data_IF_709444444119
#
_entry.id   IF_709444444119
#
_cell.length_a   1.000
_cell.length_b   1.000
_cell.length_c   1.000
_cell.angle_alpha   90.00
_cell.angle_beta   90.00
_cell.angle_gamma   90.00
#
_symmetry.space_group_name_H-M   'P 1'
#
loop_
_entity.id
_entity.type
_entity.pdbx_description
1 polymer ?
2 non-polymer ?
3 water ?
#
# COMPACT_ATOMS: atom_id res chain seq x y z
N UNK A 29 9.02 -17.39 18.07
CA UNK A 29 7.82 -17.05 17.23
C UNK A 29 6.92 -18.24 17.15
N UNK A 30 5.85 -18.15 16.35
CA UNK A 30 5.49 -16.94 15.60
C UNK A 30 4.05 -16.60 15.90
N UNK A 31 3.77 -15.30 16.03
CA UNK A 31 2.43 -14.86 16.39
C UNK A 31 2.05 -13.69 15.49
N UNK A 32 0.83 -13.70 14.96
CA UNK A 32 0.33 -12.56 14.19
C UNK A 32 -0.78 -11.88 14.94
N UNK A 33 -0.72 -10.55 15.03
CA UNK A 33 -1.82 -9.78 15.58
C UNK A 33 -2.35 -8.78 14.56
N UNK A 34 -3.61 -8.38 14.70
CA UNK A 34 -4.08 -7.22 13.97
C UNK A 34 -4.34 -6.18 15.02
N UNK A 35 -3.95 -4.93 14.77
CA UNK A 35 -4.23 -3.86 15.73
C UNK A 35 -5.40 -3.04 15.22
N UNK A 36 -6.11 -3.57 14.22
CA UNK A 36 -7.29 -2.89 13.68
C UNK A 36 -8.56 -3.26 14.44
N UNK A 37 -9.53 -2.35 14.44
CA UNK A 37 -10.74 -2.48 15.29
C UNK A 37 -12.07 -2.59 14.52
N UNK A 38 -12.01 -2.71 13.18
CA UNK A 38 -13.20 -3.07 12.37
C UNK A 38 -12.92 -4.06 11.26
N UNK A 39 -13.91 -4.90 10.97
CA UNK A 39 -13.78 -6.04 10.06
C UNK A 39 -13.06 -5.73 8.73
N UNK A 40 -13.36 -4.56 8.16
CA UNK A 40 -12.82 -4.21 6.84
C UNK A 40 -11.31 -4.04 6.87
N UNK A 41 -10.79 -3.60 8.01
CA UNK A 41 -9.37 -3.35 8.14
C UNK A 41 -8.60 -4.57 8.60
N UNK A 42 -9.32 -5.66 8.87
CA UNK A 42 -8.67 -6.86 9.32
C UNK A 42 -8.64 -7.87 8.20
N UNK A 43 -9.13 -7.47 7.02
CA UNK A 43 -9.19 -8.42 5.90
C UNK A 43 -7.80 -8.87 5.49
N UNK A 44 -6.90 -7.92 5.30
CA UNK A 44 -5.55 -8.23 4.86
C UNK A 44 -4.88 -9.20 5.84
N UNK A 45 -4.93 -8.86 7.12
CA UNK A 45 -4.32 -9.69 8.15
C UNK A 45 -4.87 -11.14 8.06
N UNK A 46 -6.18 -11.26 7.88
CA UNK A 46 -6.87 -12.54 7.70
C UNK A 46 -6.34 -13.35 6.49
N UNK A 47 -6.06 -12.66 5.38
CA UNK A 47 -5.51 -13.31 4.19
C UNK A 47 -4.09 -13.75 4.37
N UNK A 48 -3.31 -12.93 5.06
CA UNK A 48 -1.92 -13.24 5.38
C UNK A 48 -1.86 -14.51 6.25
N UNK A 49 -2.86 -14.67 7.11
CA UNK A 49 -2.88 -15.79 8.04
C UNK A 49 -3.23 -17.05 7.28
N UNK A 50 -4.20 -16.94 6.36
CA UNK A 50 -4.62 -18.09 5.56
C UNK A 50 -3.47 -18.59 4.72
N UNK A 51 -2.64 -17.65 4.26
CA UNK A 51 -1.50 -18.01 3.44
C UNK A 51 -0.41 -18.72 4.24
N UNK A 52 -0.11 -18.23 5.43
CA UNK A 52 0.94 -18.87 6.23
C UNK A 52 0.46 -20.19 6.86
N UNK A 53 -0.86 -20.38 6.88
CA UNK A 53 -1.47 -21.54 7.48
C UNK A 53 -1.44 -21.47 8.98
N UNK A 54 -1.90 -20.37 9.54
CA UNK A 54 -1.95 -20.20 11.00
C UNK A 54 -3.26 -19.56 11.50
N UNK A 55 -3.54 -19.72 12.79
CA UNK A 55 -4.56 -18.93 13.49
C UNK A 55 -4.06 -17.50 13.74
N UNK A 56 -4.95 -16.51 13.82
CA UNK A 56 -4.57 -15.16 14.26
C UNK A 56 -4.44 -15.19 15.77
N UNK A 57 -3.64 -14.31 16.35
CA UNK A 57 -3.57 -14.24 17.80
C UNK A 57 -4.85 -13.66 18.37
N UNK A 58 -5.15 -13.94 19.63
CA UNK A 58 -6.31 -13.31 20.26
C UNK A 58 -5.93 -11.93 20.79
N UNK A 59 -6.73 -10.92 20.45
CA UNK A 59 -6.55 -9.58 20.98
C UNK A 59 -7.89 -8.91 20.98
N UNK A 60 -8.03 -7.90 21.84
CA UNK A 60 -9.17 -7.01 21.74
C UNK A 60 -8.71 -5.59 21.47
N UNK A 61 -9.22 -5.01 20.39
CA UNK A 61 -8.95 -3.61 20.12
C UNK A 61 -10.25 -2.83 19.97
N UNK A 62 -10.55 -2.03 20.97
CA UNK A 62 -11.78 -1.28 20.94
C UNK A 62 -11.55 0.14 21.47
N UNK A 63 -12.65 0.81 21.78
CA UNK A 63 -12.60 2.21 22.15
C UNK A 63 -13.47 2.45 23.40
N UNK A 64 -12.91 3.06 24.44
CA UNK A 64 -13.70 3.49 25.61
C UNK A 64 -14.71 4.57 25.21
N UNK A 65 -15.76 4.78 26.02
CA UNK A 65 -16.71 5.87 25.78
C UNK A 65 -16.09 7.29 25.71
N UNK A 66 -14.92 7.50 26.29
CA UNK A 66 -14.23 8.79 26.13
C UNK A 66 -13.37 8.81 24.87
N UNK A 67 -13.41 7.74 24.10
CA UNK A 67 -12.73 7.63 22.83
C UNK A 67 -11.22 7.34 22.92
N UNK A 68 -10.72 7.02 24.11
CA UNK A 68 -9.39 6.43 24.26
C UNK A 68 -9.41 5.01 23.74
N UNK A 69 -8.25 4.55 23.31
CA UNK A 69 -8.14 3.22 22.73
C UNK A 69 -7.84 2.16 23.80
N UNK A 70 -8.22 0.93 23.52
CA UNK A 70 -7.93 -0.15 24.43
C UNK A 70 -7.44 -1.32 23.61
N UNK A 71 -6.25 -1.77 23.94
CA UNK A 71 -5.67 -2.95 23.34
C UNK A 71 -5.51 -3.88 24.52
N UNK A 72 -5.73 -5.17 24.29
CA UNK A 72 -5.69 -6.14 25.35
C UNK A 72 -5.30 -7.48 24.71
N UNK A 73 -4.10 -7.95 25.06
CA UNK A 73 -3.49 -9.08 24.37
C UNK A 73 -3.83 -10.36 25.10
N UNK A 74 -4.62 -11.21 24.45
CA UNK A 74 -5.20 -12.33 25.16
C UNK A 74 -4.45 -13.64 24.98
N UNK A 75 -3.14 -13.60 25.23
CA UNK A 75 -2.28 -14.79 25.19
C UNK A 75 -0.80 -14.42 25.49
N UNK A 76 -0.03 -15.42 25.93
CA UNK A 76 1.40 -15.21 26.18
C UNK A 76 2.15 -14.85 24.91
N UNK A 77 3.00 -13.84 25.01
CA UNK A 77 3.78 -13.36 23.91
C UNK A 77 5.27 -13.53 24.24
N UNK A 78 5.56 -13.81 25.52
CA UNK A 78 6.92 -13.91 25.99
C UNK A 78 7.81 -14.76 25.09
N UNK A 79 9.01 -14.26 24.81
CA UNK A 79 9.98 -14.97 23.99
C UNK A 79 9.61 -15.12 22.52
N UNK A 80 8.38 -14.77 22.15
CA UNK A 80 7.86 -14.99 20.80
C UNK A 80 8.20 -13.90 19.77
N UNK A 81 8.15 -14.28 18.49
CA UNK A 81 8.34 -13.35 17.39
C UNK A 81 6.99 -12.93 16.88
N UNK A 82 6.68 -11.65 17.09
CA UNK A 82 5.33 -11.16 16.93
C UNK A 82 5.23 -10.16 15.78
N UNK A 83 4.40 -10.49 14.80
CA UNK A 83 4.16 -9.60 13.66
C UNK A 83 2.82 -8.94 13.85
N UNK A 84 2.82 -7.63 14.05
CA UNK A 84 1.60 -6.85 14.23
C UNK A 84 1.17 -6.29 12.88
N UNK A 85 0.00 -6.69 12.42
CA UNK A 85 -0.48 -6.24 11.09
C UNK A 85 -1.44 -5.07 11.22
N UNK A 86 -1.11 -3.97 10.56
CA UNK A 86 -1.87 -2.75 10.79
C UNK A 86 -2.16 -2.01 9.50
N UNK A 87 -3.41 -2.04 9.03
CA UNK A 87 -3.77 -1.20 7.90
C UNK A 87 -4.36 0.15 8.34
N UNK A 88 -4.52 1.07 7.40
CA UNK A 88 -5.04 2.38 7.77
C UNK A 88 -6.54 2.50 7.56
N UNK A 89 -7.26 2.77 8.64
CA UNK A 89 -8.69 2.99 8.61
C UNK A 89 -9.00 4.46 8.27
N UNK A 90 -10.27 4.77 8.19
CA UNK A 90 -10.74 6.12 8.03
C UNK A 90 -10.06 7.08 9.03
N UNK A 91 -10.02 6.68 10.30
CA UNK A 91 -9.42 7.49 11.40
C UNK A 91 -7.95 7.16 11.58
N UNK A 92 -7.11 7.78 10.76
CA UNK A 92 -5.70 7.43 10.69
C UNK A 92 -4.98 7.59 12.05
N UNK A 93 -5.15 8.73 12.70
CA UNK A 93 -4.64 8.98 14.05
C UNK A 93 -5.00 7.91 15.07
N UNK A 94 -6.20 7.39 15.00
CA UNK A 94 -6.58 6.28 15.88
C UNK A 94 -5.85 4.98 15.47
N UNK A 95 -5.71 4.77 14.18
CA UNK A 95 -4.88 3.68 13.64
C UNK A 95 -3.47 3.72 14.25
N UNK A 96 -2.87 4.89 14.30
CA UNK A 96 -1.57 5.07 14.91
C UNK A 96 -1.57 4.66 16.38
N UNK A 97 -2.40 5.29 17.20
CA UNK A 97 -2.48 4.94 18.62
C UNK A 97 -2.78 3.46 18.85
N UNK A 98 -3.72 2.87 18.12
CA UNK A 98 -3.91 1.42 18.22
C UNK A 98 -2.59 0.67 17.99
N UNK A 99 -1.85 1.05 16.95
CA UNK A 99 -0.57 0.45 16.68
C UNK A 99 0.46 0.65 17.80
N UNK A 100 0.67 1.92 18.15
CA UNK A 100 1.64 2.30 19.16
C UNK A 100 1.39 1.58 20.48
N UNK A 101 0.14 1.64 20.93
CA UNK A 101 -0.27 1.01 22.17
C UNK A 101 -0.06 -0.50 22.12
N UNK A 102 -0.38 -1.13 21.01
CA UNK A 102 -0.20 -2.56 20.94
C UNK A 102 1.26 -2.95 20.98
N UNK A 103 2.08 -2.20 20.25
CA UNK A 103 3.50 -2.46 20.16
C UNK A 103 4.08 -2.37 21.58
N UNK A 104 3.65 -1.33 22.30
CA UNK A 104 4.10 -1.10 23.66
C UNK A 104 3.75 -2.26 24.59
N UNK A 105 2.56 -2.80 24.42
CA UNK A 105 2.12 -3.91 25.27
C UNK A 105 2.96 -5.17 24.99
N UNK A 106 3.33 -5.34 23.74
CA UNK A 106 4.18 -6.46 23.34
C UNK A 106 5.58 -6.31 23.90
N UNK A 107 5.99 -5.05 24.12
CA UNK A 107 7.32 -4.80 24.63
C UNK A 107 7.32 -5.15 26.11
N UNK A 108 6.31 -4.63 26.80
CA UNK A 108 6.09 -4.92 28.20
C UNK A 108 5.99 -6.43 28.49
N UNK A 109 5.41 -7.19 27.57
CA UNK A 109 5.23 -8.61 27.78
C UNK A 109 6.40 -9.41 27.23
N UNK A 110 7.49 -8.69 26.95
CA UNK A 110 8.78 -9.31 26.64
C UNK A 110 8.79 -10.19 25.40
N UNK A 111 8.17 -9.69 24.34
CA UNK A 111 8.22 -10.33 23.04
C UNK A 111 9.69 -10.30 22.61
N UNK A 112 10.13 -11.29 21.84
CA UNK A 112 11.51 -11.33 21.42
C UNK A 112 11.76 -10.33 20.29
N UNK A 113 10.80 -10.23 19.38
CA UNK A 113 10.89 -9.29 18.30
C UNK A 113 9.50 -8.77 18.03
N UNK A 114 9.41 -7.51 17.66
CA UNK A 114 8.12 -6.92 17.38
C UNK A 114 8.21 -6.30 16.01
N UNK A 115 7.73 -7.03 15.02
CA UNK A 115 7.78 -6.58 13.64
C UNK A 115 6.48 -5.91 13.25
N UNK A 116 6.54 -4.62 12.95
CA UNK A 116 5.39 -3.95 12.35
C UNK A 116 5.23 -4.32 10.87
N UNK A 117 4.07 -4.85 10.50
CA UNK A 117 3.75 -5.04 9.10
C UNK A 117 2.72 -3.98 8.72
N UNK A 118 3.21 -2.87 8.17
CA UNK A 118 2.40 -1.67 7.98
C UNK A 118 2.44 -1.29 6.52
N UNK A 119 1.67 -2.02 5.71
CA UNK A 119 1.85 -1.96 4.26
C UNK A 119 1.71 -0.53 3.74
N UNK A 120 0.76 0.26 4.28
CA UNK A 120 0.70 1.69 3.94
C UNK A 120 1.15 2.58 5.11
N UNK A 121 2.34 3.16 4.99
CA UNK A 121 2.83 4.06 6.01
C UNK A 121 2.22 5.47 5.86
N UNK A 122 1.41 5.86 6.83
CA UNK A 122 0.68 7.13 6.80
C UNK A 122 1.60 8.32 6.97
N UNK A 123 1.06 9.53 6.85
CA UNK A 123 1.85 10.79 6.98
C UNK A 123 3.14 10.81 6.21
N UNK A 124 3.13 10.24 5.01
CA UNK A 124 4.36 9.96 4.30
C UNK A 124 4.46 10.77 3.02
N UNK A 125 3.31 11.20 2.51
CA UNK A 125 3.31 12.11 1.39
C UNK A 125 3.29 13.56 1.92
N UNK A 126 4.44 14.28 1.90
CA UNK A 126 4.61 15.64 2.56
C UNK A 126 3.44 16.62 2.55
N UNK A 134 9.45 20.70 8.38
CA UNK A 134 9.58 19.55 9.27
C UNK A 134 8.92 18.30 8.69
N UNK A 135 9.70 17.28 8.45
CA UNK A 135 9.21 16.06 7.79
C UNK A 135 8.53 15.20 8.83
N UNK A 136 7.19 15.19 8.82
CA UNK A 136 6.37 14.50 9.84
C UNK A 136 6.49 12.96 9.75
N UNK A 137 6.79 12.42 8.57
CA UNK A 137 7.01 10.98 8.51
C UNK A 137 8.21 10.58 9.39
N UNK A 138 9.06 11.54 9.75
CA UNK A 138 10.21 11.20 10.60
C UNK A 138 9.73 10.97 12.04
N UNK A 139 9.04 11.99 12.54
CA UNK A 139 8.38 11.96 13.83
C UNK A 139 7.57 10.67 14.02
N UNK A 140 6.76 10.33 13.05
CA UNK A 140 5.95 9.10 13.16
C UNK A 140 6.87 7.89 13.35
N UNK A 141 7.90 7.79 12.52
CA UNK A 141 8.91 6.73 12.62
C UNK A 141 9.59 6.58 13.99
N UNK A 142 9.79 7.68 14.69
CA UNK A 142 10.46 7.68 15.98
C UNK A 142 9.62 7.10 17.04
N UNK A 143 8.35 7.45 16.98
CA UNK A 143 7.44 7.09 18.04
C UNK A 143 7.20 5.62 17.94
N UNK A 144 7.24 5.14 16.70
CA UNK A 144 7.11 3.73 16.43
C UNK A 144 8.35 3.00 16.96
N UNK A 145 9.51 3.64 16.88
CA UNK A 145 10.73 2.97 17.36
C UNK A 145 10.80 3.03 18.87
N UNK A 146 10.48 4.21 19.40
CA UNK A 146 10.49 4.42 20.84
C UNK A 146 9.49 3.49 21.53
N UNK A 147 8.30 3.37 20.97
CA UNK A 147 7.28 2.39 21.40
C UNK A 147 7.82 0.95 21.53
N UNK A 148 8.84 0.64 20.73
CA UNK A 148 9.47 -0.65 20.84
C UNK A 148 9.44 -1.51 19.61
N UNK A 149 9.15 -0.94 18.45
CA UNK A 149 9.23 -1.69 17.19
C UNK A 149 10.67 -2.13 16.97
N UNK A 150 10.88 -3.32 16.42
CA UNK A 150 12.25 -3.78 16.24
C UNK A 150 12.51 -4.19 14.81
N UNK A 151 11.45 -4.21 14.02
CA UNK A 151 11.56 -4.38 12.59
C UNK A 151 10.31 -3.83 11.91
N UNK A 152 10.42 -3.44 10.64
CA UNK A 152 9.23 -2.99 9.89
C UNK A 152 9.10 -3.68 8.54
N UNK A 153 7.88 -3.98 8.13
CA UNK A 153 7.73 -4.37 6.77
C UNK A 153 6.70 -3.49 6.17
N UNK A 154 6.94 -3.00 4.97
CA UNK A 154 6.02 -2.01 4.37
C UNK A 154 6.12 -2.07 2.85
N UNK A 155 5.10 -1.58 2.13
CA UNK A 155 5.19 -1.56 0.66
C UNK A 155 5.21 -0.16 0.04
N UNK A 156 6.14 0.05 -0.88
CA UNK A 156 6.18 1.18 -1.74
C UNK A 156 6.03 2.56 -1.02
N UNK A 157 7.07 2.90 -0.26
CA UNK A 157 7.10 4.08 0.56
C UNK A 157 7.09 5.35 -0.33
N UNK A 158 6.20 6.29 -0.04
CA UNK A 158 6.27 7.57 -0.80
C UNK A 158 7.65 8.14 -1.16
N UNK A 159 8.55 8.25 -0.20
CA UNK A 159 9.95 8.51 -0.52
C UNK A 159 10.69 7.39 0.13
N UNK A 160 11.64 6.77 -0.55
CA UNK A 160 12.07 5.53 0.04
C UNK A 160 13.16 5.76 1.08
N UNK A 161 13.64 6.99 1.11
CA UNK A 161 14.53 7.51 2.14
C UNK A 161 13.90 7.47 3.52
N UNK A 162 12.58 7.42 3.59
CA UNK A 162 11.92 7.19 4.86
C UNK A 162 12.45 5.89 5.58
N UNK A 163 13.05 4.95 4.86
CA UNK A 163 13.63 3.79 5.55
C UNK A 163 14.62 4.23 6.61
N UNK A 164 15.28 5.34 6.35
CA UNK A 164 16.37 5.77 7.20
C UNK A 164 15.88 6.71 8.26
N UNK A 165 14.56 6.81 8.41
CA UNK A 165 13.96 7.65 9.45
C UNK A 165 13.83 6.84 10.73
N UNK A 166 13.93 5.53 10.56
CA UNK A 166 13.93 4.55 11.64
C UNK A 166 15.35 4.28 12.12
N UNK A 167 15.44 3.64 13.28
CA UNK A 167 16.74 3.23 13.81
C UNK A 167 16.74 1.72 13.92
N UNK A 168 15.91 1.08 13.11
CA UNK A 168 15.81 -0.39 13.10
C UNK A 168 15.66 -0.93 11.66
N UNK A 169 15.88 -2.24 11.48
CA UNK A 169 15.72 -2.66 10.06
C UNK A 169 14.30 -2.58 9.44
N UNK A 170 14.26 -2.33 8.16
CA UNK A 170 13.02 -2.02 7.44
C UNK A 170 12.99 -2.71 6.10
N UNK A 171 11.88 -3.33 5.72
CA UNK A 171 11.77 -3.76 4.33
C UNK A 171 10.72 -2.94 3.65
N UNK A 172 11.15 -2.22 2.62
CA UNK A 172 10.27 -1.36 1.85
C UNK A 172 9.93 -2.03 0.53
N UNK A 173 8.81 -2.73 0.50
CA UNK A 173 8.58 -3.77 -0.52
C UNK A 173 8.00 -3.29 -1.84
N UNK A 174 8.34 -4.00 -2.91
CA UNK A 174 7.82 -3.67 -4.24
C UNK A 174 6.39 -4.18 -4.41
N UNK A 175 5.56 -3.43 -5.14
CA UNK A 175 4.24 -3.89 -5.55
C UNK A 175 4.15 -3.98 -7.07
N UNK A 176 5.06 -3.29 -7.76
CA UNK A 176 5.05 -3.24 -9.22
C UNK A 176 4.97 -4.62 -9.94
N UNK A 177 5.83 -5.60 -9.58
CA UNK A 177 5.65 -6.89 -10.28
C UNK A 177 4.19 -7.34 -10.35
N UNK A 178 3.43 -7.16 -9.27
CA UNK A 178 2.03 -7.51 -9.28
C UNK A 178 1.18 -6.58 -10.15
N UNK A 179 1.52 -5.30 -10.23
CA UNK A 179 0.77 -4.42 -11.15
C UNK A 179 1.15 -4.65 -12.62
N UNK A 180 2.45 -4.76 -12.87
CA UNK A 180 2.98 -5.04 -14.19
C UNK A 180 2.36 -6.31 -14.75
N UNK A 181 2.32 -7.36 -13.96
CA UNK A 181 1.74 -8.61 -14.41
C UNK A 181 0.24 -8.45 -14.67
N UNK A 182 -0.38 -7.50 -13.99
CA UNK A 182 -1.79 -7.25 -14.27
C UNK A 182 -1.89 -6.60 -15.66
N UNK A 183 -1.08 -5.59 -15.90
CA UNK A 183 -1.12 -4.93 -17.20
C UNK A 183 -1.03 -5.98 -18.27
N UNK A 184 -0.02 -6.83 -18.16
CA UNK A 184 0.21 -7.84 -19.18
C UNK A 184 -0.97 -8.76 -19.41
N UNK A 185 -1.53 -9.32 -18.34
CA UNK A 185 -2.60 -10.31 -18.45
C UNK A 185 -4.02 -9.72 -18.58
N UNK A 186 -4.23 -8.54 -18.00
CA UNK A 186 -5.60 -8.05 -17.89
C UNK A 186 -5.90 -6.84 -18.76
N UNK A 187 -4.85 -6.26 -19.34
CA UNK A 187 -5.06 -5.25 -20.35
C UNK A 187 -4.78 -5.80 -21.75
N UNK A 188 -5.85 -5.91 -22.56
CA UNK A 188 -5.72 -6.16 -24.01
C UNK A 188 -5.08 -4.98 -24.74
N UNK A 189 -4.12 -5.29 -25.62
CA UNK A 189 -3.45 -4.29 -26.46
C UNK A 189 -2.49 -3.42 -25.67
N UNK A 190 -1.81 -4.00 -24.69
CA UNK A 190 -0.95 -3.17 -23.87
C UNK A 190 0.27 -2.64 -24.61
N UNK A 191 0.73 -3.38 -25.61
CA UNK A 191 1.91 -2.94 -26.38
C UNK A 191 1.59 -1.69 -27.19
N UNK A 192 0.32 -1.30 -27.18
CA UNK A 192 -0.09 -0.06 -27.80
C UNK A 192 -0.45 0.96 -26.69
N UNK A 193 0.30 0.89 -25.59
CA UNK A 193 0.14 1.83 -24.48
C UNK A 193 1.30 2.78 -24.40
N UNK A 194 1.13 3.81 -23.58
CA UNK A 194 2.24 4.61 -23.20
C UNK A 194 2.01 4.83 -21.73
N UNK A 195 3.08 4.62 -20.96
CA UNK A 195 3.05 4.81 -19.53
C UNK A 195 3.13 6.31 -19.21
N UNK A 196 2.16 6.82 -18.48
CA UNK A 196 2.08 8.25 -18.16
C UNK A 196 2.40 8.59 -16.70
N UNK A 197 3.12 9.68 -16.51
CA UNK A 197 3.39 10.21 -15.21
C UNK A 197 2.53 11.45 -15.05
N UNK A 198 1.66 11.40 -14.03
CA UNK A 198 0.77 12.49 -13.61
C UNK A 198 1.48 13.87 -13.48
N UNK A 199 2.71 13.83 -12.98
CA UNK A 199 3.53 15.03 -12.78
C UNK A 199 5.00 14.63 -12.99
N UNK A 200 5.88 15.61 -13.23
CA UNK A 200 7.29 15.26 -13.35
C UNK A 200 7.80 14.41 -12.19
N UNK A 201 7.22 14.59 -11.00
CA UNK A 201 7.58 13.78 -9.83
C UNK A 201 7.38 12.28 -10.01
N UNK A 202 6.47 11.90 -10.90
CA UNK A 202 6.13 10.47 -11.08
C UNK A 202 6.87 9.90 -12.29
N UNK A 203 7.63 10.76 -12.96
CA UNK A 203 8.39 10.38 -14.16
C UNK A 203 9.28 9.15 -13.95
N UNK A 204 9.93 9.10 -12.80
CA UNK A 204 10.79 7.98 -12.43
C UNK A 204 10.04 6.65 -12.51
N UNK A 205 8.89 6.59 -11.87
CA UNK A 205 8.14 5.36 -11.72
C UNK A 205 7.55 4.92 -13.06
N UNK A 206 7.05 5.88 -13.85
CA UNK A 206 6.63 5.64 -15.23
C UNK A 206 7.71 4.94 -16.05
N UNK A 207 8.95 5.43 -15.93
CA UNK A 207 10.10 4.89 -16.63
C UNK A 207 10.38 3.47 -16.24
N UNK A 208 10.16 3.16 -14.95
CA UNK A 208 10.42 1.82 -14.46
C UNK A 208 9.40 0.86 -15.03
N UNK A 209 8.20 1.36 -15.29
CA UNK A 209 7.14 0.52 -15.87
C UNK A 209 7.38 0.34 -17.36
N UNK A 210 7.68 1.43 -18.05
CA UNK A 210 7.89 1.37 -19.49
C UNK A 210 9.00 0.38 -19.83
N UNK A 211 10.12 0.50 -19.14
CA UNK A 211 11.28 -0.36 -19.29
C UNK A 211 10.97 -1.85 -19.32
N UNK A 212 10.18 -2.32 -18.38
CA UNK A 212 9.96 -3.75 -18.27
C UNK A 212 8.87 -4.18 -19.22
N UNK A 213 8.11 -3.21 -19.70
CA UNK A 213 7.05 -3.49 -20.67
C UNK A 213 7.48 -3.12 -22.08
N UNK A 214 8.74 -2.75 -22.24
CA UNK A 214 9.29 -2.24 -23.50
C UNK A 214 8.38 -1.19 -24.14
N UNK A 215 8.09 -0.10 -23.44
CA UNK A 215 7.20 0.96 -23.95
C UNK A 215 7.77 2.39 -23.81
N UNK A 216 7.08 3.36 -24.39
CA UNK A 216 7.49 4.76 -24.29
C UNK A 216 6.80 5.36 -23.08
N UNK A 217 7.18 6.57 -22.71
CA UNK A 217 6.54 7.22 -21.59
C UNK A 217 6.05 8.59 -21.98
N UNK A 218 5.02 9.07 -21.30
CA UNK A 218 4.64 10.45 -21.42
C UNK A 218 4.56 11.00 -20.00
N UNK A 219 4.74 12.32 -19.89
CA UNK A 219 4.69 12.99 -18.61
C UNK A 219 3.95 14.31 -18.71
N UNK A 220 2.94 14.45 -17.86
CA UNK A 220 2.10 15.60 -17.76
C UNK A 220 2.78 16.74 -17.01
N UNK A 221 2.57 17.97 -17.47
CA UNK A 221 2.97 19.15 -16.70
C UNK A 221 2.29 20.41 -17.26
N UNK A 263 -2.92 26.28 -16.09
CA UNK A 263 -2.95 24.81 -16.12
C UNK A 263 -2.01 24.15 -17.17
N UNK A 264 -2.34 22.94 -17.63
CA UNK A 264 -1.31 21.95 -18.04
C UNK A 264 -1.31 21.28 -19.42
N UNK A 265 -0.12 20.87 -19.87
CA UNK A 265 0.06 20.19 -21.18
C UNK A 265 0.69 18.80 -21.08
N UNK A 266 1.21 18.28 -22.20
CA UNK A 266 1.82 16.94 -22.21
C UNK A 266 3.15 16.88 -22.97
N UNK A 267 4.07 16.05 -22.46
CA UNK A 267 5.34 15.79 -23.10
C UNK A 267 5.35 14.33 -23.53
N UNK A 268 5.46 14.08 -24.83
CA UNK A 268 5.51 12.72 -25.33
C UNK A 268 4.47 12.43 -26.39
N UNK A 269 4.43 11.18 -26.85
CA UNK A 269 3.50 10.81 -27.93
C UNK A 269 2.38 9.96 -27.39
N UNK A 270 1.19 10.55 -27.29
CA UNK A 270 0.07 9.86 -26.67
C UNK A 270 -1.09 9.52 -27.63
N UNK A 271 -1.17 10.22 -28.78
CA UNK A 271 -2.24 10.01 -29.76
C UNK A 271 -2.42 8.56 -30.19
N UNK A 272 -3.67 8.11 -30.26
CA UNK A 272 -3.99 6.79 -30.77
C UNK A 272 -3.44 5.66 -29.93
N UNK A 273 -3.21 5.93 -28.64
CA UNK A 273 -2.71 4.91 -27.74
C UNK A 273 -3.51 4.82 -26.46
N UNK A 274 -3.46 3.62 -25.86
CA UNK A 274 -3.84 3.41 -24.48
C UNK A 274 -2.84 4.15 -23.59
N UNK A 275 -3.34 4.90 -22.61
CA UNK A 275 -2.47 5.61 -21.69
C UNK A 275 -2.62 5.05 -20.28
N UNK A 276 -1.52 4.51 -19.75
CA UNK A 276 -1.53 3.95 -18.41
C UNK A 276 -0.82 4.86 -17.41
N UNK A 277 -1.60 5.55 -16.58
CA UNK A 277 -1.02 6.45 -15.58
C UNK A 277 -0.59 5.70 -14.35
N UNK A 278 0.63 5.95 -13.94
CA UNK A 278 1.31 5.11 -12.95
C UNK A 278 1.82 5.98 -11.79
N UNK A 279 1.35 5.70 -10.59
CA UNK A 279 1.79 6.41 -9.38
C UNK A 279 1.96 5.44 -8.23
N UNK A 280 2.52 5.87 -7.09
CA UNK A 280 2.55 5.00 -5.91
C UNK A 280 1.25 5.08 -5.09
N UNK A 281 0.62 6.25 -5.11
CA UNK A 281 -0.63 6.41 -4.39
C UNK A 281 -1.69 7.11 -5.23
N UNK A 282 -2.95 6.83 -4.91
CA UNK A 282 -4.06 7.67 -5.35
C UNK A 282 -4.98 7.99 -4.18
N UNK A 283 -5.01 9.26 -3.79
CA UNK A 283 -5.84 9.69 -2.68
C UNK A 283 -6.58 10.94 -3.10
N UNK A 284 -5.85 12.03 -3.27
CA UNK A 284 -6.42 13.22 -3.83
C UNK A 284 -6.46 13.00 -5.34
N UNK A 285 -7.67 13.04 -5.88
CA UNK A 285 -7.98 12.55 -7.22
C UNK A 285 -7.88 13.65 -8.29
N UNK A 286 -7.79 14.91 -7.85
CA UNK A 286 -7.73 16.11 -8.69
C UNK A 286 -6.86 16.01 -9.92
N UNK A 287 -5.56 15.88 -9.71
CA UNK A 287 -4.61 15.85 -10.82
C UNK A 287 -4.55 14.48 -11.53
N UNK A 288 -5.26 13.49 -11.03
CA UNK A 288 -5.55 12.32 -11.85
C UNK A 288 -6.64 12.62 -12.88
N UNK A 289 -7.62 13.44 -12.48
CA UNK A 289 -8.69 13.85 -13.36
C UNK A 289 -8.19 14.78 -14.45
N UNK A 290 -7.30 15.71 -14.12
CA UNK A 290 -6.76 16.63 -15.12
C UNK A 290 -5.87 15.87 -16.12
N UNK A 291 -5.09 14.94 -15.61
CA UNK A 291 -4.30 14.06 -16.46
C UNK A 291 -5.18 13.30 -17.45
N UNK A 292 -6.35 12.86 -17.01
CA UNK A 292 -7.27 12.12 -17.89
C UNK A 292 -7.90 12.99 -18.98
N UNK A 293 -8.30 14.22 -18.64
CA UNK A 293 -8.91 15.11 -19.62
C UNK A 293 -7.91 15.49 -20.70
N UNK A 294 -6.70 15.86 -20.29
CA UNK A 294 -5.67 16.20 -21.27
C UNK A 294 -5.32 15.01 -22.16
N UNK A 295 -5.04 13.86 -21.55
CA UNK A 295 -4.76 12.63 -22.30
C UNK A 295 -5.90 12.29 -23.29
N UNK A 296 -7.14 12.47 -22.86
CA UNK A 296 -8.28 12.35 -23.76
C UNK A 296 -8.18 13.35 -24.91
N UNK A 297 -7.99 14.63 -24.58
CA UNK A 297 -7.89 15.68 -25.58
C UNK A 297 -6.82 15.45 -26.63
N UNK A 298 -5.70 14.85 -26.25
CA UNK A 298 -4.63 14.57 -27.20
C UNK A 298 -4.75 13.19 -27.84
N UNK A 299 -5.94 12.59 -27.78
CA UNK A 299 -6.24 11.43 -28.61
C UNK A 299 -5.93 10.05 -28.04
N UNK A 300 -5.59 9.99 -26.76
CA UNK A 300 -5.43 8.72 -26.07
C UNK A 300 -6.81 8.09 -25.94
N UNK A 301 -6.99 6.85 -26.40
CA UNK A 301 -8.36 6.32 -26.46
C UNK A 301 -8.86 5.56 -25.23
N UNK A 302 -7.96 5.28 -24.31
CA UNK A 302 -8.29 4.53 -23.11
C UNK A 302 -7.33 4.96 -22.00
N UNK A 303 -7.87 5.33 -20.85
CA UNK A 303 -7.05 5.85 -19.75
C UNK A 303 -7.10 4.91 -18.55
N UNK A 304 -5.94 4.41 -18.12
CA UNK A 304 -5.89 3.64 -16.88
C UNK A 304 -5.11 4.35 -15.79
N UNK A 305 -5.38 3.95 -14.55
CA UNK A 305 -4.58 4.39 -13.42
C UNK A 305 -4.20 3.18 -12.58
N UNK A 306 -2.88 3.00 -12.40
CA UNK A 306 -2.33 2.00 -11.52
C UNK A 306 -1.58 2.69 -10.40
N UNK A 307 -1.96 2.41 -9.17
CA UNK A 307 -1.26 2.94 -8.02
C UNK A 307 -1.23 1.86 -6.96
N UNK A 308 -0.14 1.81 -6.20
CA UNK A 308 0.00 0.92 -5.05
C UNK A 308 -1.07 1.17 -4.02
N UNK A 309 -1.17 2.42 -3.56
CA UNK A 309 -2.03 2.72 -2.44
C UNK A 309 -3.32 3.37 -2.86
N UNK A 310 -4.45 2.75 -2.50
CA UNK A 310 -5.75 3.32 -2.79
C UNK A 310 -6.38 3.97 -1.56
N UNK A 311 -5.84 5.12 -1.18
CA UNK A 311 -6.39 5.84 -0.05
C UNK A 311 -7.80 6.28 -0.43
N UNK A 312 -7.90 7.03 -1.52
CA UNK A 312 -9.19 7.35 -2.14
C UNK A 312 -10.09 8.04 -1.11
N UNK A 313 -9.58 9.15 -0.56
CA UNK A 313 -10.30 9.88 0.47
C UNK A 313 -11.59 10.51 -0.06
N UNK A 314 -12.55 10.68 0.84
CA UNK A 314 -13.80 11.44 0.61
C UNK A 314 -14.52 11.15 -0.72
N UNK A 315 -14.77 12.18 -1.53
CA UNK A 315 -15.58 11.94 -2.72
C UNK A 315 -14.76 11.58 -3.95
N UNK A 316 -13.62 10.91 -3.73
CA UNK A 316 -12.84 10.33 -4.82
C UNK A 316 -13.60 9.37 -5.76
N UNK A 317 -14.26 8.33 -5.21
CA UNK A 317 -14.79 7.27 -6.09
C UNK A 317 -15.84 7.79 -7.06
N UNK A 318 -16.60 8.79 -6.62
CA UNK A 318 -17.61 9.41 -7.46
C UNK A 318 -16.94 10.19 -8.59
N UNK A 319 -16.00 11.05 -8.21
CA UNK A 319 -15.31 11.89 -9.18
C UNK A 319 -14.62 11.03 -10.25
N UNK A 320 -14.21 9.82 -9.86
CA UNK A 320 -13.65 8.87 -10.80
C UNK A 320 -14.72 8.29 -11.70
N UNK A 321 -15.84 7.88 -11.12
CA UNK A 321 -16.89 7.24 -11.87
C UNK A 321 -17.31 8.15 -13.01
N UNK A 322 -17.52 9.43 -12.70
CA UNK A 322 -18.00 10.39 -13.69
C UNK A 322 -16.99 10.66 -14.80
N UNK A 323 -15.70 10.48 -14.50
CA UNK A 323 -14.59 10.99 -15.34
C UNK A 323 -14.12 10.12 -16.51
N UNK A 324 -13.13 10.66 -17.22
CA UNK A 324 -12.55 10.03 -18.41
C UNK A 324 -11.83 8.71 -18.12
N UNK A 325 -11.28 8.58 -16.91
CA UNK A 325 -10.55 7.38 -16.52
C UNK A 325 -11.44 6.19 -16.72
N UNK A 326 -10.91 5.18 -17.39
CA UNK A 326 -11.72 4.02 -17.73
C UNK A 326 -11.59 2.99 -16.65
N UNK A 327 -10.40 2.90 -16.08
CA UNK A 327 -10.17 1.93 -15.02
C UNK A 327 -9.13 2.44 -14.01
N UNK A 328 -9.35 2.12 -12.73
CA UNK A 328 -8.38 2.36 -11.66
C UNK A 328 -8.02 1.04 -10.97
N UNK A 329 -6.73 0.71 -11.02
CA UNK A 329 -6.23 -0.54 -10.45
C UNK A 329 -5.32 -0.24 -9.27
N UNK A 330 -5.77 -0.59 -8.06
CA UNK A 330 -4.96 -0.39 -6.87
C UNK A 330 -4.76 -1.70 -6.12
N UNK A 331 -3.78 -1.77 -5.21
CA UNK A 331 -3.60 -2.95 -4.37
C UNK A 331 -4.45 -2.87 -3.10
N UNK A 332 -4.34 -3.88 -2.25
CA UNK A 332 -5.11 -3.87 -1.01
C UNK A 332 -4.25 -3.49 0.21
N UNK A 333 -3.18 -2.74 -0.01
CA UNK A 333 -2.43 -2.15 1.11
C UNK A 333 -3.35 -1.33 2.03
N UNK A 334 -4.35 -0.70 1.44
CA UNK A 334 -5.32 0.06 2.20
C UNK A 334 -6.73 -0.43 1.89
N UNK A 335 -7.47 -0.84 2.91
CA UNK A 335 -8.86 -1.28 2.71
C UNK A 335 -9.75 -0.17 2.13
N UNK A 336 -10.51 -0.49 1.09
CA UNK A 336 -11.41 0.48 0.47
C UNK A 336 -12.77 -0.11 0.08
N UNK A 337 -13.43 -0.78 1.02
CA UNK A 337 -14.72 -1.45 0.76
C UNK A 337 -15.75 -0.59 0.04
N UNK A 338 -16.07 0.52 0.68
CA UNK A 338 -17.09 1.46 0.24
C UNK A 338 -16.84 1.98 -1.17
N UNK A 339 -15.59 2.35 -1.46
CA UNK A 339 -15.23 2.98 -2.73
C UNK A 339 -15.40 2.04 -3.92
N UNK A 340 -15.13 0.75 -3.70
CA UNK A 340 -15.41 -0.28 -4.70
C UNK A 340 -16.87 -0.28 -5.11
N UNK A 341 -17.76 -0.24 -4.13
CA UNK A 341 -19.20 -0.11 -4.40
C UNK A 341 -19.56 1.21 -5.09
N UNK A 342 -19.00 2.32 -4.60
CA UNK A 342 -19.26 3.62 -5.20
C UNK A 342 -18.66 3.77 -6.60
N UNK A 343 -17.95 2.76 -7.07
CA UNK A 343 -17.19 2.94 -8.30
C UNK A 343 -16.62 1.61 -8.82
N UNK A 344 -17.35 0.94 -9.73
CA UNK A 344 -16.91 -0.37 -10.23
C UNK A 344 -15.70 -0.25 -11.18
N UNK A 345 -15.32 0.99 -11.50
CA UNK A 345 -14.06 1.24 -12.22
C UNK A 345 -12.83 0.85 -11.40
N UNK A 346 -12.97 0.80 -10.07
CA UNK A 346 -11.85 0.43 -9.19
C UNK A 346 -11.65 -1.10 -9.14
N UNK A 347 -10.47 -1.54 -9.55
CA UNK A 347 -10.12 -2.95 -9.48
C UNK A 347 -9.00 -3.16 -8.45
N UNK A 348 -9.27 -3.88 -7.38
CA UNK A 348 -8.26 -4.17 -6.38
C UNK A 348 -7.40 -5.36 -6.79
N UNK A 349 -6.12 -5.36 -6.44
CA UNK A 349 -5.20 -6.48 -6.69
C UNK A 349 -4.62 -7.01 -5.37
N UNK A 350 -4.79 -8.31 -5.12
CA UNK A 350 -4.37 -8.89 -3.86
C UNK A 350 -2.86 -8.99 -3.72
N UNK A 351 -2.37 -8.62 -2.54
CA UNK A 351 -0.93 -8.48 -2.30
C UNK A 351 -0.40 -9.29 -1.12
N UNK A 352 -1.32 -9.81 -0.30
CA UNK A 352 -0.99 -10.74 0.78
C UNK A 352 0.16 -11.74 0.53
N UNK A 353 0.35 -12.18 -0.71
CA UNK A 353 1.46 -13.05 -1.05
C UNK A 353 2.81 -12.38 -0.81
N UNK A 354 2.97 -11.15 -1.30
CA UNK A 354 4.23 -10.43 -1.10
C UNK A 354 4.44 -10.26 0.40
N UNK A 355 3.36 -9.92 1.09
CA UNK A 355 3.40 -9.79 2.52
C UNK A 355 3.64 -11.11 3.28
N UNK A 356 2.95 -12.18 2.95
CA UNK A 356 3.23 -13.45 3.64
C UNK A 356 4.63 -13.99 3.36
N UNK A 357 5.14 -13.78 2.15
CA UNK A 357 6.50 -14.20 1.83
C UNK A 357 7.55 -13.42 2.59
N UNK A 358 7.34 -12.11 2.77
CA UNK A 358 8.30 -11.32 3.49
C UNK A 358 8.36 -11.80 4.94
N UNK A 359 7.20 -12.09 5.50
CA UNK A 359 7.09 -12.62 6.86
C UNK A 359 7.68 -14.03 7.00
N UNK A 360 7.43 -14.89 6.01
CA UNK A 360 8.04 -16.21 6.01
C UNK A 360 9.56 -16.11 6.05
N UNK A 361 10.14 -15.24 5.23
CA UNK A 361 11.61 -15.14 5.16
C UNK A 361 12.14 -14.66 6.50
N UNK A 362 11.48 -13.63 7.04
CA UNK A 362 11.99 -12.95 8.21
C UNK A 362 11.91 -13.83 9.44
N UNK A 363 10.89 -14.68 9.49
CA UNK A 363 10.77 -15.61 10.59
C UNK A 363 11.86 -16.69 10.51
N UNK A 364 12.08 -17.24 9.32
CA UNK A 364 13.05 -18.33 9.15
C UNK A 364 14.50 -17.90 9.03
N UNK A 365 14.74 -16.59 9.06
CA UNK A 365 16.10 -16.10 8.93
C UNK A 365 16.66 -16.30 7.53
N UNK A 366 15.77 -16.48 6.55
CA UNK A 366 16.21 -16.57 5.15
C UNK A 366 16.52 -15.19 4.59
N UNK A 367 17.16 -15.16 3.43
CA UNK A 367 17.48 -13.93 2.74
C UNK A 367 16.18 -13.30 2.26
N UNK A 368 16.21 -12.01 1.91
CA UNK A 368 15.07 -11.38 1.25
C UNK A 368 15.31 -11.33 -0.26
N UNK A 369 16.58 -11.37 -0.63
CA UNK A 369 17.07 -11.21 -2.01
C UNK A 369 16.07 -11.34 -3.17
N UNK A 370 15.16 -12.31 -3.17
CA UNK A 370 14.54 -12.58 -4.47
C UNK A 370 13.35 -11.86 -5.14
N UNK A 371 12.30 -11.43 -4.45
CA UNK A 371 11.68 -12.01 -3.30
C UNK A 371 10.51 -12.58 -4.08
N UNK A 372 10.51 -12.21 -5.37
CA UNK A 372 9.44 -12.43 -6.32
C UNK A 372 9.65 -13.62 -7.26
N UNK A 373 10.76 -14.33 -7.11
CA UNK A 373 11.09 -15.41 -8.05
C UNK A 373 9.92 -16.39 -8.18
N UNK A 374 9.34 -16.79 -7.05
CA UNK A 374 8.29 -17.81 -7.08
C UNK A 374 6.85 -17.35 -6.81
N UNK A 375 6.68 -16.07 -6.52
CA UNK A 375 5.34 -15.56 -6.29
C UNK A 375 4.86 -14.79 -7.51
N UNK A 376 3.55 -14.67 -7.67
CA UNK A 376 2.97 -13.98 -8.80
C UNK A 376 1.54 -13.58 -8.51
N UNK A 377 0.84 -13.12 -9.55
CA UNK A 377 -0.49 -12.54 -9.42
C UNK A 377 -1.68 -13.43 -8.99
N UNK A 378 -1.70 -14.74 -9.22
CA UNK A 378 -0.56 -15.60 -9.59
C UNK A 378 -0.06 -15.52 -11.03
#
# INVERSE_FOLDING_TARGET
MHHHHHHSSGVDLGTENLYFQSMNITKGGLVLFSANSNSSCMELSKKIAERLGVEMGKVQVYQEPNRETRVQIQESVRGKDVFIIQTVSKDVNTTIMELLIMVYACKTSCAKSIIGVIPYFPYSKQCKMRKRGSIVSKLLASMMCKAGLTHLITMDLHQKEIQGFFNIPVDNLRASPFLLQYIQEEIPDYRNAVIVAKSPASAKRAQSFAERLRLGIAVIHGEAQDAESDLVDGRHSPPMVRSVAAIHPSLEIPMLIPKEKPPITVVGDVGGRIAIIVDDIIDDVDSFLAAAETLKERGAYKIFVMATHGLLSSDAPRRIEESAIDEVVVTNTIPHEVQKLQCPKIKTVDISMILSEAIRRIHNGESMSYLFRNIGLDD
#
